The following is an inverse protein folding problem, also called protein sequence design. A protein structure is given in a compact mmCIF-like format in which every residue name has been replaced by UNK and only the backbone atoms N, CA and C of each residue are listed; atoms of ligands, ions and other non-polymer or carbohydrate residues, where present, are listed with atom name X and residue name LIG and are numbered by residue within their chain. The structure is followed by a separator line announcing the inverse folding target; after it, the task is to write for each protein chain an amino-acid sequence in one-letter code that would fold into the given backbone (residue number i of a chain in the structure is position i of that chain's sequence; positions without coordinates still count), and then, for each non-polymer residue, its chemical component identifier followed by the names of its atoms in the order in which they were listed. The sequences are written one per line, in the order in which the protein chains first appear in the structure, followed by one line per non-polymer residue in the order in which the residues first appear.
data_IF_102249507266
#
_entry.id   IF_102249507266
#
_cell.length_a   1.000
_cell.length_b   1.000
_cell.length_c   1.000
_cell.angle_alpha   90.00
_cell.angle_beta   90.00
_cell.angle_gamma   90.00
#
_symmetry.space_group_name_H-M   'P 1'
#
loop_
_entity.id
_entity.type
_entity.pdbx_description
1 polymer ?
#
# COMPACT_ATOMS: atom_id res chain seq x y z
N UNK A 1 -2.24 7.77 13.91
CA UNK A 1 -3.26 7.03 13.64
C UNK A 1 -3.15 5.84 14.82
N UNK A 2 -4.21 4.91 14.45
CA UNK A 2 -3.36 3.85 16.10
C UNK A 2 -2.96 2.75 15.00
N UNK A 3 -2.17 1.66 15.51
CA UNK A 3 -1.28 0.46 14.48
C UNK A 3 -2.61 -0.19 14.34
N UNK A 4 -2.99 -0.27 13.36
CA UNK A 4 -3.47 -1.45 12.43
C UNK A 4 -3.00 -2.12 11.35
N UNK A 5 -3.50 -3.46 11.62
CA UNK A 5 -3.51 -4.46 10.41
C UNK A 5 -4.39 -4.78 9.31
N UNK A 6 -3.85 -4.90 7.82
CA UNK A 6 -4.65 -5.56 6.99
C UNK A 6 -4.61 -6.65 6.43
N UNK A 7 -5.37 -7.69 5.93
CA UNK A 7 -5.10 -8.39 4.71
C UNK A 7 -5.58 -7.73 3.34
N UNK A 8 -4.21 -7.87 2.33
CA UNK A 8 -4.72 -6.93 1.19
C UNK A 8 -4.34 -7.82 0.26
N UNK A 9 -5.75 -8.25 -0.69
CA UNK A 9 -5.71 -8.95 -2.10
C UNK A 9 -4.93 -8.29 -3.18
N UNK A 10 -5.88 -8.82 -4.31
CA UNK A 10 -5.51 -8.05 -5.57
C UNK A 10 -5.94 -6.62 -5.75
N UNK A 11 -7.29 -6.39 -5.16
CA UNK A 11 -7.58 -4.75 -5.51
C UNK A 11 -7.33 -3.54 -4.91
N UNK A 12 -6.99 -2.78 -5.15
CA UNK A 12 -6.27 -1.48 -4.98
C UNK A 12 -6.93 -0.97 -3.61
N UNK A 13 -5.96 -0.86 -2.73
CA UNK A 13 -6.95 -0.03 -1.08
C UNK A 13 -5.60 1.43 -0.69
N UNK A 14 -7.07 1.94 -0.78
CA UNK A 14 -6.01 3.09 -0.07
C UNK A 14 -5.61 3.00 1.40
N UNK A 15 -4.16 3.68 1.58
CA UNK A 15 -3.71 3.76 2.70
C UNK A 15 -3.66 5.07 3.28
N UNK A 16 -2.84 5.81 2.38
CA UNK A 16 -2.98 7.47 2.96
C UNK A 16 -3.55 8.37 1.56
N UNK A 17 -4.43 9.61 2.29
CA UNK A 17 -5.25 10.23 1.49
C UNK A 17 -3.89 11.51 1.52
N UNK A 18 -2.96 11.73 1.74
CA UNK A 18 -2.06 12.65 1.03
C UNK A 18 -1.99 13.55 2.49
N UNK A 19 -2.29 13.57 3.57
CA UNK A 19 -2.70 14.35 4.41
C UNK A 19 -1.32 14.37 5.82
N UNK A 20 -1.30 13.62 5.76
CA UNK A 20 -0.55 12.72 7.04
C UNK A 20 0.72 11.88 6.57
N UNK A 21 1.83 11.63 7.69
CA UNK A 21 2.53 11.00 7.12
C UNK A 21 1.89 9.63 8.24
N UNK A 22 2.56 8.29 7.24
CA UNK A 22 2.25 6.97 8.13
C UNK A 22 3.37 6.35 7.73
N UNK A 23 3.74 5.31 8.79
CA UNK A 23 4.48 3.73 8.63
C UNK A 23 3.99 2.93 8.23
N UNK A 24 4.56 2.19 7.13
CA UNK A 24 3.95 1.04 6.52
C UNK A 24 4.50 -0.17 6.99
N UNK A 25 4.01 -1.29 7.34
CA UNK A 25 5.69 -2.63 7.07
C UNK A 25 4.25 -3.66 6.15
N UNK A 26 4.79 -3.81 5.18
CA UNK A 26 4.39 -5.02 4.20
C UNK A 26 5.15 -6.25 4.30
N UNK A 27 4.16 -7.46 4.66
CA UNK A 27 4.33 -8.68 5.04
C UNK A 27 4.33 -9.71 4.25
N UNK A 28 4.88 -9.94 3.20
CA UNK A 28 4.91 -10.24 1.40
C UNK A 28 5.56 -9.53 0.33
N UNK A 29 4.33 -9.59 -0.89
CA UNK A 29 4.78 -8.75 -1.60
C UNK A 29 3.98 -7.88 -2.34
N UNK A 30 4.10 -6.60 -2.23
CA UNK A 30 3.14 -5.67 -2.58
C UNK A 30 2.86 -4.93 -3.85
N UNK A 31 2.24 -4.21 -4.43
CA UNK A 31 2.21 -3.14 -5.62
C UNK A 31 1.69 -2.02 -5.18
N UNK A 32 2.60 -0.63 -4.94
CA UNK A 32 2.37 0.63 -4.51
C UNK A 32 2.12 1.46 -5.44
N UNK A 33 1.08 2.39 -5.42
CA UNK A 33 0.84 3.23 -6.36
C UNK A 33 0.62 4.63 -5.65
N UNK A 34 1.10 5.70 -6.33
CA UNK A 34 0.81 7.50 -6.04
C UNK A 34 -0.44 7.67 -6.65
N UNK A 35 -1.42 8.12 -6.51
CA UNK A 35 -2.60 8.45 -7.13
C UNK A 35 -3.65 8.55 -6.29
N UNK A 36 -4.06 9.89 -7.11
CA UNK A 36 -5.44 10.56 -6.29
C UNK A 36 -6.47 10.45 -5.91
N UNK A 37 -6.92 9.21 -7.36
CA UNK A 37 -7.92 8.21 -7.52
C UNK A 37 -7.43 7.16 -7.48
N UNK A 38 -8.72 5.75 -7.29
CA UNK A 38 -8.62 4.75 -6.90
C UNK A 38 -7.59 4.41 -8.68
N UNK A 39 -6.80 3.86 -8.20
CA UNK A 39 -5.93 3.54 -9.90
C UNK A 39 -6.61 2.02 -10.78
N UNK A 40 -6.52 2.06 -11.92
CA UNK A 40 -6.87 0.79 -12.53
C UNK A 40 -5.56 -0.45 -12.59
N UNK A 41 -6.36 -1.32 -13.61
CA UNK A 41 -5.74 -2.54 -13.16
C UNK A 41 -4.36 -2.52 -13.50
N UNK A 42 -3.47 -2.19 -14.70
CA UNK A 42 -2.18 -2.01 -15.43
C UNK A 42 -1.65 -0.52 -15.26
N UNK A 43 -2.37 -0.32 -13.61
CA UNK A 43 -1.24 1.05 -13.58
C UNK A 43 -0.07 0.89 -13.17
N UNK A 44 0.71 1.71 -13.09
CA UNK A 44 2.22 1.25 -13.28
C UNK A 44 2.50 1.83 -11.91
N UNK A 45 2.88 0.66 -11.31
CA UNK A 45 3.37 0.67 -9.30
C UNK A 45 4.69 0.30 -9.29
N UNK A 46 5.50 0.42 -8.01
CA UNK A 46 6.31 0.31 -7.21
C UNK A 46 5.99 -1.04 -6.77
N UNK A 47 7.34 -2.28 -6.64
CA UNK A 47 6.91 -3.51 -6.27
C UNK A 47 8.34 -3.53 -4.97
N UNK A 48 7.49 -3.68 -3.97
CA UNK A 48 8.32 -3.79 -2.81
C UNK A 48 7.99 -5.58 -1.46
N UNK A 49 8.54 -5.94 -1.23
CA UNK A 49 8.54 -7.12 -0.44
C UNK A 49 9.10 -7.01 0.49
N UNK A 50 8.56 -7.29 1.87
CA UNK A 50 8.88 -7.70 3.27
C UNK A 50 9.49 -6.62 3.72
N UNK A 51 9.01 -5.16 3.31
CA UNK A 51 9.69 -3.96 4.06
C UNK A 51 9.04 -3.04 4.67
N UNK A 52 9.58 -2.11 5.27
CA UNK A 52 9.19 -0.84 6.36
C UNK A 52 9.37 0.29 5.25
N UNK A 53 8.60 1.08 5.13
CA UNK A 53 8.22 2.26 4.51
C UNK A 53 7.59 3.26 5.65
N UNK A 54 8.11 4.22 5.45
CA UNK A 54 7.79 5.75 5.84
C UNK A 54 6.85 6.82 4.72
N UNK A 55 5.68 6.88 4.54
CA UNK A 55 4.82 7.89 3.54
C UNK A 55 4.82 9.16 3.92
N UNK A 56 4.77 9.96 2.97
CA UNK A 56 4.69 11.42 3.62
C UNK A 56 4.16 12.14 2.59
N UNK A 57 3.26 13.19 3.26
CA UNK A 57 2.32 14.08 1.97
C UNK A 57 3.62 14.56 1.19
N UNK A 58 2.75 14.68 0.03
CA UNK A 58 1.33 14.93 -0.20
C UNK A 58 1.00 13.47 -0.91
N UNK A 59 1.94 12.29 -0.52
CA UNK A 59 1.64 11.42 -1.37
C UNK A 59 0.31 10.33 -1.12
N UNK A 60 -0.70 10.02 -1.93
CA UNK A 60 -1.69 9.40 -1.88
C UNK A 60 -1.19 7.76 -2.40
N UNK A 61 -1.29 7.12 -1.35
CA UNK A 61 -0.57 5.45 -1.13
C UNK A 61 -2.04 4.77 -1.51
N UNK A 62 -1.68 3.64 -2.89
CA UNK A 62 -2.76 2.78 -2.62
C UNK A 62 -1.55 1.62 -2.93
N UNK A 63 -2.58 0.43 -2.76
CA UNK A 63 -1.53 -1.03 -2.03
C UNK A 63 -2.70 -1.91 -2.71
N UNK A 64 -2.09 -3.34 -3.10
CA UNK A 64 -2.19 -4.38 -3.60
C UNK A 64 -1.37 -5.02 -3.29
N UNK A 65 -1.75 -6.95 -3.37
CA UNK A 65 -1.21 -8.05 -3.00
C UNK A 65 -0.25 -7.77 -4.95
N UNK A 66 1.00 -8.27 -5.22
CA UNK A 66 1.72 -8.79 -5.89
C UNK A 66 0.90 -9.67 -6.75
N UNK A 67 1.32 -9.98 -8.23
CA UNK A 67 0.50 -10.71 -9.11
C UNK A 67 0.42 -12.02 -8.71
N UNK A 68 1.77 -12.38 -7.85
CA UNK A 68 2.00 -13.82 -7.75
C UNK A 68 1.60 -14.78 -6.38
N UNK A 69 1.24 -13.46 -5.46
CA UNK A 69 0.17 -13.13 -4.28
C UNK A 69 -0.31 -13.67 -4.35
N UNK A 70 -1.35 -14.04 -3.25
CA UNK A 70 -2.97 -14.00 -3.28
C UNK A 70 -3.20 -13.12 -2.11
N UNK A 71 -2.68 -13.37 -1.06
CA UNK A 71 -3.03 -11.68 -0.11
C UNK A 71 -2.01 -11.95 0.58
N UNK A 72 -1.31 -10.66 0.90
CA UNK A 72 -0.22 -10.09 1.73
C UNK A 72 -0.78 -9.44 3.23
N UNK A 73 -0.27 -9.49 4.17
CA UNK A 73 -0.45 -8.72 5.40
C UNK A 73 0.17 -7.27 5.90
N UNK A 74 -0.29 -5.97 5.94
CA UNK A 74 0.00 -4.65 5.79
C UNK A 74 -0.10 -4.51 7.12
N UNK A 75 0.84 -3.75 7.92
CA UNK A 75 0.73 -2.80 9.18
C UNK A 75 0.74 -1.46 8.88
N UNK A 76 -0.03 -0.88 9.26
CA UNK A 76 -0.11 0.64 9.39
C UNK A 76 -0.14 1.93 10.61
N UNK A 77 0.34 2.34 10.81
CA UNK A 77 0.86 3.41 11.81
C UNK A 77 0.44 4.74 11.64
#
# INVERSE_FOLDING_TARGET
MATTAKTIGREWQQITDGTQSVLVQILGSADLCDSPVKPGEEQAAHNFSNTTLTITPPTVMWIRSSWFEGNIRVVVS
#
